data_IF_458703336874
#
_entry.id   IF_458703336874
#
_cell.length_a   1.000
_cell.length_b   1.000
_cell.length_c   1.000
_cell.angle_alpha   90.00
_cell.angle_beta   90.00
_cell.angle_gamma   90.00
#
_symmetry.space_group_name_H-M   'P 1'
#
loop_
_entity.id
_entity.type
_entity.pdbx_description
1 polymer ?
#
# COMPACT_ATOMS: atom_id res chain seq x y z
N UNK A 1 -25.55 -24.04 54.73
CA UNK A 1 -25.88 -23.43 56.21
C UNK A 1 -25.06 -24.11 57.06
N UNK A 2 -23.82 -23.49 57.77
CA UNK A 2 -23.46 -23.71 58.54
C UNK A 2 -23.53 -23.97 59.73
N UNK A 3 -23.07 -23.96 61.18
CA UNK A 3 -22.26 -23.42 61.43
C UNK A 3 -21.03 -24.60 62.01
N UNK A 4 -19.65 -24.19 62.54
CA UNK A 4 -19.00 -22.68 63.14
C UNK A 4 -18.42 -23.82 64.45
N UNK A 5 -17.02 -23.38 64.14
CA UNK A 5 -15.79 -23.60 65.49
C UNK A 5 -15.95 -23.77 66.95
N UNK A 6 -14.48 -24.23 67.33
CA UNK A 6 -13.80 -23.63 68.06
C UNK A 6 -13.62 -24.23 69.66
N UNK A 7 -12.27 -24.23 70.10
CA UNK A 7 -11.19 -23.65 71.26
C UNK A 7 -10.98 -25.04 71.82
N UNK A 8 -9.63 -25.20 72.17
CA UNK A 8 -8.56 -24.28 72.66
C UNK A 8 -7.49 -25.10 73.79
N UNK A 9 -6.05 -24.66 73.10
CA UNK A 9 -5.41 -23.72 74.33
C UNK A 9 -3.83 -24.64 74.41
N UNK A 10 -2.94 -24.05 75.15
CA UNK A 10 -1.44 -23.45 75.03
C UNK A 10 -0.42 -23.91 75.87
N UNK A 11 0.82 -23.22 75.90
CA UNK A 11 1.76 -22.69 75.12
C UNK A 11 3.58 -22.94 75.16
N UNK A 12 4.32 -23.09 74.49
CA UNK A 12 5.66 -22.10 74.59
C UNK A 12 6.38 -22.46 73.46
N UNK A 13 7.60 -21.68 73.29
CA UNK A 13 8.04 -20.32 73.44
C UNK A 13 9.52 -20.06 72.87
N UNK A 14 9.76 -19.05 71.86
CA UNK A 14 10.70 -18.98 71.17
C UNK A 14 10.80 -18.40 69.82
N UNK A 15 10.95 -17.05 69.25
CA UNK A 15 11.11 -16.07 69.62
C UNK A 15 12.87 -16.02 68.53
N UNK A 16 12.88 -14.81 67.68
CA UNK A 16 12.64 -14.04 67.05
C UNK A 16 12.82 -13.23 66.01
N UNK A 17 12.59 -11.51 65.91
CA UNK A 17 11.76 -10.97 64.89
C UNK A 17 12.79 -10.63 64.17
N UNK A 18 12.15 -9.57 62.78
CA UNK A 18 12.55 -8.06 62.26
C UNK A 18 13.57 -7.92 61.52
N UNK A 19 13.00 -7.59 60.10
CA UNK A 19 12.93 -6.35 59.40
C UNK A 19 14.17 -5.52 59.36
N UNK A 20 13.49 -4.82 58.05
CA UNK A 20 14.25 -3.01 57.90
C UNK A 20 15.71 -3.21 57.91
N UNK A 21 15.95 -2.36 56.65
CA UNK A 21 16.19 -1.28 55.94
C UNK A 21 16.91 -0.30 57.24
N UNK A 22 17.76 0.78 56.08
CA UNK A 22 18.85 1.57 56.90
C UNK A 22 19.52 1.86 57.71
N UNK A 23 20.62 2.08 57.72
CA UNK A 23 21.30 2.67 58.26
C UNK A 23 22.71 3.10 57.29
N UNK A 24 22.64 4.32 57.26
CA UNK A 24 23.82 5.30 56.94
C UNK A 24 24.42 5.87 57.98
N UNK A 25 25.74 5.55 57.42
CA UNK A 25 26.61 7.27 58.16
C UNK A 25 27.91 6.96 57.99
N UNK A 26 28.56 7.51 56.96
CA UNK A 26 29.93 8.70 57.02
C UNK A 26 30.99 8.00 57.81
N UNK A 27 32.23 8.24 57.28
CA UNK A 27 33.46 9.10 57.20
C UNK A 27 34.05 9.26 56.32
N UNK A 28 34.59 10.48 55.80
CA UNK A 28 35.65 10.77 54.98
C UNK A 28 36.98 11.24 55.47
N UNK A 29 38.26 11.05 55.11
CA UNK A 29 39.35 11.37 54.86
C UNK A 29 39.63 11.00 53.51
N UNK A 30 40.06 11.86 52.78
CA UNK A 30 41.40 12.74 52.20
C UNK A 30 42.10 11.58 51.21
N UNK A 31 41.85 11.64 49.71
CA UNK A 31 42.86 12.27 48.89
C UNK A 31 43.93 12.86 49.18
N UNK A 32 44.94 12.55 48.17
CA UNK A 32 46.05 12.86 48.08
C UNK A 32 47.51 12.84 48.88
N UNK A 33 48.31 11.68 48.20
CA UNK A 33 49.45 12.38 47.24
C UNK A 33 50.38 11.26 46.86
N UNK A 34 50.94 11.26 46.03
CA UNK A 34 52.60 10.45 45.81
C UNK A 34 52.55 9.34 45.40
N UNK A 35 52.81 8.92 43.93
CA UNK A 35 53.75 8.51 43.35
C UNK A 35 54.34 7.44 43.13
N UNK A 36 54.13 6.64 42.59
CA UNK A 36 55.15 6.28 41.62
C UNK A 36 56.00 4.68 41.48
N UNK A 37 56.16 4.57 40.20
CA UNK A 37 57.13 3.40 40.23
C UNK A 37 56.66 1.72 39.98
N UNK A 38 56.28 1.55 39.13
CA UNK A 38 56.40 -0.30 38.68
C UNK A 38 57.55 0.00 38.74
N UNK A 39 58.67 -1.03 39.51
CA UNK A 39 59.89 -0.90 38.75
C UNK A 39 60.08 -2.18 38.23
N UNK A 40 60.47 -2.06 36.98
CA UNK A 40 62.00 -2.82 36.60
C UNK A 40 61.77 -4.57 36.23
N UNK A 41 60.81 -4.95 34.92
CA UNK A 41 61.19 -5.64 34.52
C UNK A 41 62.35 -5.73 33.93
N UNK A 42 63.66 -6.81 33.64
CA UNK A 42 64.92 -7.07 33.08
C UNK A 42 64.94 -6.99 31.53
N UNK A 43 66.09 -6.31 31.42
CA UNK A 43 66.55 -5.93 29.66
C UNK A 43 66.93 -7.08 29.17
N UNK A 44 66.52 -7.23 27.70
CA UNK A 44 67.78 -7.57 26.99
C UNK A 44 67.15 -7.91 25.68
N UNK A 45 66.91 -6.69 24.95
CA UNK A 45 67.41 -6.87 23.11
C UNK A 45 67.75 -5.32 22.53
N UNK A 46 68.50 -5.18 21.96
CA UNK A 46 68.93 -3.48 21.90
C UNK A 46 68.60 -3.64 20.56
N UNK A 47 68.30 -1.62 20.10
CA UNK A 47 68.73 -1.16 19.26
C UNK A 47 67.76 -0.57 18.09
N UNK A 48 67.00 0.40 18.14
CA UNK A 48 66.71 1.23 17.51
C UNK A 48 65.57 1.27 16.41
N UNK A 49 64.30 1.77 16.81
CA UNK A 49 63.47 2.83 16.30
C UNK A 49 63.87 3.14 15.25
N UNK A 50 62.34 3.31 14.41
CA UNK A 50 61.58 4.48 13.80
C UNK A 50 60.02 4.27 14.19
N UNK A 51 59.52 4.62 14.84
CA UNK A 51 57.68 5.14 14.48
C UNK A 51 56.42 4.43 14.32
N UNK A 52 55.92 4.01 15.23
CA UNK A 52 54.44 4.50 15.13
C UNK A 52 53.73 4.54 13.80
N UNK A 53 52.62 3.56 13.90
CA UNK A 53 51.45 3.91 13.22
C UNK A 53 50.58 2.63 14.09
N UNK A 54 48.99 3.61 14.57
CA UNK A 54 48.00 2.45 15.78
C UNK A 54 47.14 2.10 14.47
N UNK A 55 46.30 1.44 14.65
CA UNK A 55 45.04 1.34 14.18
C UNK A 55 44.43 -0.30 14.52
N UNK A 56 43.84 0.38 15.16
CA UNK A 56 42.52 -0.79 16.12
C UNK A 56 41.07 -0.27 15.72
N UNK A 57 40.68 -0.69 14.29
CA UNK A 57 39.20 -0.14 14.24
C UNK A 57 38.21 -0.80 14.41
N UNK A 58 37.22 0.05 15.47
CA UNK A 58 36.33 -0.35 16.11
C UNK A 58 35.58 -0.24 14.52
N UNK A 59 34.87 -0.93 14.57
CA UNK A 59 33.27 -1.29 13.34
C UNK A 59 31.94 -0.76 14.24
N UNK A 60 31.38 0.54 14.03
CA UNK A 60 30.34 0.44 14.07
C UNK A 60 29.42 -0.23 13.40
N UNK A 61 28.90 -1.07 13.72
CA UNK A 61 27.65 -1.85 13.08
C UNK A 61 26.01 -0.93 13.08
N UNK A 62 26.18 -0.02 11.74
CA UNK A 62 25.35 0.97 10.99
C UNK A 62 24.15 -0.12 10.87
N UNK A 63 23.15 -0.13 11.64
CA UNK A 63 21.67 -0.44 11.94
C UNK A 63 21.22 0.47 10.60
N UNK A 64 21.42 0.76 9.04
CA UNK A 64 20.66 1.66 8.63
C UNK A 64 19.23 1.02 8.66
N UNK A 65 18.07 1.59 9.25
CA UNK A 65 16.81 1.29 8.95
C UNK A 65 16.62 2.04 7.13
N UNK A 66 16.37 1.45 6.69
CA UNK A 66 16.36 1.39 5.20
C UNK A 66 14.49 2.56 5.37
N UNK A 67 14.89 4.11 5.19
CA UNK A 67 13.87 4.74 5.61
C UNK A 67 12.93 5.02 3.71
N UNK A 68 12.25 3.67 3.99
CA UNK A 68 11.06 3.61 3.00
C UNK A 68 10.86 5.43 2.45
N UNK A 69 11.23 5.50 0.70
CA UNK A 69 11.20 7.33 0.70
C UNK A 69 10.18 7.78 0.86
N UNK A 70 9.49 8.55 1.81
CA UNK A 70 7.63 8.83 1.41
C UNK A 70 7.72 9.63 0.03
N UNK A 71 6.76 8.80 -0.56
CA UNK A 71 6.29 9.69 -1.96
C UNK A 71 6.24 10.94 -1.55
N UNK A 72 6.84 11.92 -2.30
CA UNK A 72 6.26 13.12 -2.42
C UNK A 72 4.84 13.27 -3.23
N UNK A 73 3.96 14.43 -2.04
CA UNK A 73 2.78 14.88 -3.15
C UNK A 73 3.07 14.84 -4.49
N UNK A 74 2.37 14.71 -5.55
CA UNK A 74 2.40 15.41 -6.87
C UNK A 74 2.02 16.72 -6.89
N UNK A 75 2.94 17.22 -7.76
CA UNK A 75 2.60 18.59 -8.08
C UNK A 75 1.68 19.34 -8.78
N UNK A 76 1.22 17.75 -9.86
CA UNK A 76 0.44 18.06 -10.74
C UNK A 76 -1.00 16.86 -10.50
N UNK A 77 -1.36 16.77 -11.54
CA UNK A 77 -2.61 15.79 -11.10
C UNK A 77 -1.76 14.63 -12.00
N UNK A 78 -2.40 13.41 -11.74
CA UNK A 78 -1.77 11.99 -12.05
C UNK A 78 -3.50 11.73 -12.16
N UNK A 79 -3.72 10.71 -13.34
CA UNK A 79 -5.14 10.33 -13.86
C UNK A 79 -4.75 9.00 -14.53
N UNK A 80 -5.58 7.63 -14.02
CA UNK A 80 -5.97 6.76 -15.12
C UNK A 80 -7.53 6.74 -15.35
N UNK A 81 -7.31 6.25 -16.91
CA UNK A 81 -8.66 5.38 -16.97
C UNK A 81 -9.16 4.15 -17.15
N UNK A 82 -10.04 3.93 -16.54
CA UNK A 82 -10.67 2.83 -15.90
C UNK A 82 -11.95 2.22 -16.60
N UNK A 83 -11.76 1.37 -17.43
CA UNK A 83 -13.04 0.58 -18.32
C UNK A 83 -13.65 -0.67 -18.39
N UNK A 84 -14.66 -0.14 -17.29
CA UNK A 84 -15.78 -1.61 -17.31
C UNK A 84 -17.23 -1.92 -17.80
N UNK A 85 -17.47 -1.07 -18.76
CA UNK A 85 -18.63 -1.11 -19.83
C UNK A 85 -18.32 -2.98 -20.00
N UNK A 86 -19.69 -3.86 -19.88
CA UNK A 86 -19.51 -5.26 -20.28
C UNK A 86 -20.05 -5.50 -21.37
N UNK A 87 -20.09 -4.19 -22.73
CA UNK A 87 -20.66 -4.56 -23.36
C UNK A 87 -19.75 -4.07 -24.80
N UNK A 88 -19.08 -5.86 -25.01
CA UNK A 88 -18.32 -5.66 -26.26
C UNK A 88 -18.73 -5.83 -27.99
N UNK A 89 -20.07 -6.37 -27.47
CA UNK A 89 -21.26 -6.82 -28.70
C UNK A 89 -21.45 -5.87 -29.83
N UNK A 90 -21.69 -4.19 -28.76
CA UNK A 90 -22.35 -3.41 -29.85
C UNK A 90 -20.87 -2.73 -30.42
N UNK A 91 -19.84 -2.78 -29.79
CA UNK A 91 -18.69 -2.68 -30.17
C UNK A 91 -17.52 -1.70 -29.15
N UNK A 92 -16.42 -1.89 -29.71
CA UNK A 92 -15.40 -1.38 -28.93
C UNK A 92 -15.29 0.47 -28.82
N UNK A 93 -14.90 0.95 -27.61
CA UNK A 93 -14.41 2.62 -27.66
C UNK A 93 -13.12 2.85 -27.57
N UNK A 94 -12.89 3.77 -28.04
CA UNK A 94 -11.74 4.36 -27.65
C UNK A 94 -11.82 5.66 -26.48
N UNK A 95 -11.10 5.54 -25.34
CA UNK A 95 -11.01 6.66 -24.26
C UNK A 95 -10.04 8.10 -25.09
N UNK A 96 -10.28 9.06 -24.42
CA UNK A 96 -9.83 10.26 -24.66
C UNK A 96 -9.62 11.40 -23.24
N UNK A 97 -8.42 11.88 -23.23
CA UNK A 97 -8.36 12.79 -22.45
C UNK A 97 -7.64 13.99 -23.37
N UNK A 98 -8.69 15.35 -23.45
CA UNK A 98 -8.51 16.49 -23.71
C UNK A 98 -8.20 16.43 -25.46
N UNK A 99 -9.39 15.81 -25.63
CA UNK A 99 -9.13 15.46 -27.24
C UNK A 99 -7.88 14.43 -27.89
N UNK A 100 -6.91 13.83 -26.70
CA UNK A 100 -5.98 12.99 -27.17
C UNK A 100 -6.73 11.57 -27.04
N UNK A 101 -6.30 10.70 -27.87
CA UNK A 101 -6.61 9.15 -27.70
C UNK A 101 -5.86 8.42 -26.36
N UNK A 102 -6.07 8.37 -25.43
CA UNK A 102 -5.48 7.68 -24.69
C UNK A 102 -5.25 6.37 -24.64
N UNK A 103 -6.39 5.43 -24.80
CA UNK A 103 -6.95 4.20 -24.85
C UNK A 103 -7.55 4.24 -26.31
N UNK A 104 -7.16 3.20 -27.42
CA UNK A 104 -7.97 1.88 -28.43
C UNK A 104 -8.27 0.99 -28.15
N UNK A 105 -9.90 0.69 -29.24
CA UNK A 105 -9.94 -0.41 -28.86
C UNK A 105 -10.22 -1.36 -27.97
N UNK A 106 -11.13 -0.31 -27.07
CA UNK A 106 -10.61 -0.75 -25.63
C UNK A 106 -11.81 -1.95 -24.64
N UNK A 107 -11.57 -2.84 -24.10
CA UNK A 107 -12.00 -3.96 -23.59
C UNK A 107 -12.27 -4.11 -22.53
N UNK A 108 -13.48 -4.63 -21.69
CA UNK A 108 -13.60 -4.71 -19.92
C UNK A 108 -12.22 -4.89 -19.74
N UNK A 109 -12.22 -4.49 -18.48
CA UNK A 109 -10.94 -4.54 -17.14
C UNK A 109 -9.57 -3.70 -17.79
N UNK A 110 -9.68 -3.71 -19.02
CA UNK A 110 -8.43 -2.14 -19.43
C UNK A 110 -8.21 -0.88 -18.64
N UNK A 111 -7.12 -0.45 -18.63
CA UNK A 111 -6.79 0.48 -17.55
C UNK A 111 -5.64 1.40 -18.36
N UNK A 112 -5.38 2.47 -18.29
CA UNK A 112 -4.09 2.82 -18.21
C UNK A 112 -3.40 3.28 -17.15
N UNK A 113 -1.94 3.19 -17.38
CA UNK A 113 -1.25 3.79 -16.04
C UNK A 113 -1.77 5.42 -15.58
N UNK A 114 -0.81 5.94 -14.35
CA UNK A 114 -1.61 7.16 -14.27
C UNK A 114 -0.62 7.80 -14.95
N UNK A 115 -0.90 8.78 -15.69
CA UNK A 115 -0.46 9.80 -16.48
C UNK A 115 -0.62 11.38 -15.86
N UNK A 116 0.56 11.90 -16.31
CA UNK A 116 0.63 13.52 -15.65
C UNK A 116 0.06 14.52 -16.48
N UNK A 117 -1.15 15.02 -15.73
CA UNK A 117 -1.54 16.51 -16.63
C UNK A 117 -1.44 17.48 -15.97
N UNK A 118 -1.39 18.60 -16.40
CA UNK A 118 -1.25 19.77 -15.37
C UNK A 118 -2.65 20.08 -14.42
N UNK A 119 -2.68 21.24 -13.51
CA UNK A 119 -3.74 21.50 -13.00
C UNK A 119 -4.66 22.26 -13.63
N UNK A 120 -5.83 22.32 -13.15
CA UNK A 120 -7.14 23.03 -14.08
C UNK A 120 -7.87 22.16 -14.78
N UNK A 121 -8.79 22.66 -15.70
CA UNK A 121 -10.04 22.12 -16.15
C UNK A 121 -9.35 21.10 -17.17
N UNK A 122 -10.06 19.41 -17.43
CA UNK A 122 -9.41 18.35 -18.40
C UNK A 122 -10.72 17.84 -18.58
N UNK A 123 -11.17 17.38 -19.90
CA UNK A 123 -12.15 16.48 -20.50
C UNK A 123 -11.84 15.37 -20.58
N UNK A 124 -12.50 14.05 -20.38
CA UNK A 124 -12.95 13.01 -20.84
C UNK A 124 -13.76 12.43 -21.47
N UNK A 125 -13.78 12.02 -22.86
CA UNK A 125 -14.51 12.07 -23.26
C UNK A 125 -14.29 9.97 -23.84
N UNK A 126 -15.37 9.00 -24.29
CA UNK A 126 -15.23 8.18 -24.45
C UNK A 126 -16.27 8.05 -26.07
N UNK A 127 -15.46 7.66 -26.83
CA UNK A 127 -16.33 7.70 -28.07
C UNK A 127 -16.61 6.09 -28.86
N UNK A 128 -17.32 5.58 -29.52
CA UNK A 128 -17.44 4.54 -30.35
C UNK A 128 -15.82 4.58 -31.12
N UNK A 129 -15.49 3.05 -31.25
CA UNK A 129 -13.73 3.26 -31.72
C UNK A 129 -13.79 3.16 -32.92
N UNK A 130 -12.83 4.09 -33.64
CA UNK A 130 -12.54 4.23 -34.68
C UNK A 130 -13.79 5.49 -35.73
N UNK A 131 -14.50 6.43 -34.85
CA UNK A 131 -15.31 7.22 -35.12
C UNK A 131 -14.23 8.21 -35.22
N UNK A 132 -15.00 9.29 -36.51
CA UNK A 132 -14.35 10.84 -36.44
C UNK A 132 -14.02 11.76 -35.40
N UNK A 133 -12.81 12.26 -35.08
CA UNK A 133 -12.80 12.98 -34.23
C UNK A 133 -13.59 13.92 -33.91
N UNK A 134 -14.49 14.15 -34.80
CA UNK A 134 -15.53 15.63 -34.96
C UNK A 134 -16.96 15.00 -34.74
N UNK A 135 -17.26 13.47 -34.45
CA UNK A 135 -18.14 12.55 -34.45
C UNK A 135 -18.52 13.18 -32.79
N UNK A 136 -19.76 13.46 -31.83
CA UNK A 136 -19.96 13.84 -30.25
C UNK A 136 -19.90 12.42 -29.64
N UNK A 137 -18.94 12.70 -28.74
CA UNK A 137 -18.68 11.30 -27.71
C UNK A 137 -20.23 10.96 -27.03
N UNK A 138 -19.86 9.67 -26.84
CA UNK A 138 -21.10 8.86 -26.39
C UNK A 138 -20.97 9.58 -24.68
N UNK A 139 -20.11 9.61 -23.91
CA UNK A 139 -20.00 9.76 -22.47
C UNK A 139 -19.15 11.19 -22.62
N UNK A 140 -19.21 12.31 -21.65
CA UNK A 140 -18.11 13.28 -21.41
C UNK A 140 -18.16 13.63 -19.93
N UNK A 141 -17.19 14.16 -19.50
CA UNK A 141 -16.56 14.02 -18.03
C UNK A 141 -16.08 14.88 -18.14
N UNK A 142 -16.38 16.32 -17.41
CA UNK A 142 -14.98 17.28 -17.86
C UNK A 142 -15.09 17.86 -15.98
N UNK A 143 -13.59 18.38 -15.65
CA UNK A 143 -13.52 18.76 -13.86
C UNK A 143 -12.32 19.15 -14.19
N UNK A 144 -12.12 20.33 -13.27
CA UNK A 144 -10.92 20.99 -13.05
C UNK A 144 -10.27 20.26 -11.87
N UNK A 145 -9.06 19.99 -12.33
CA UNK A 145 -8.34 18.76 -11.30
C UNK A 145 -7.24 19.40 -10.59
N UNK A 146 -6.82 19.33 -8.99
CA UNK A 146 -5.30 19.67 -8.60
C UNK A 146 -4.73 18.67 -8.34
N UNK A 147 -3.39 19.24 -8.14
CA UNK A 147 -2.74 18.05 -7.64
C UNK A 147 -3.12 17.02 -6.72
N UNK A 148 -2.73 16.09 -7.31
CA UNK A 148 -2.98 14.66 -6.83
C UNK A 148 -3.34 13.86 -7.51
N UNK A 149 -3.99 12.63 -7.13
CA UNK A 149 -4.57 10.99 -8.06
C UNK A 149 -6.24 11.19 -8.05
N UNK A 150 -6.66 10.43 -9.55
CA UNK A 150 -7.27 10.77 -9.89
C UNK A 150 -7.75 9.32 -10.78
N UNK A 151 -8.91 8.43 -10.37
CA UNK A 151 -9.28 7.47 -11.50
C UNK A 151 -10.58 7.87 -12.23
N UNK A 152 -10.59 8.22 -13.51
CA UNK A 152 -11.95 8.02 -14.32
C UNK A 152 -12.49 6.47 -14.21
N UNK A 153 -13.35 6.40 -13.94
CA UNK A 153 -14.14 4.89 -13.97
C UNK A 153 -15.09 5.10 -15.53
N UNK A 154 -15.06 4.51 -16.39
CA UNK A 154 -16.36 4.32 -17.31
C UNK A 154 -17.20 2.92 -16.81
N UNK A 155 -17.83 3.47 -17.09
CA UNK A 155 -19.15 1.84 -17.27
C UNK A 155 -20.71 2.27 -17.84
N UNK A 156 -21.74 1.69 -18.34
CA UNK A 156 -22.49 1.62 -18.53
C UNK A 156 -22.52 0.82 -20.07
N UNK A 157 -23.33 0.65 -20.86
CA UNK A 157 -23.53 -0.20 -21.93
C UNK A 157 -23.17 0.84 -23.20
N UNK A 158 -22.37 0.69 -24.25
CA UNK A 158 -22.61 1.57 -25.77
C UNK A 158 -24.41 1.02 -26.09
N UNK A 159 -24.55 2.27 -26.81
CA UNK A 159 -25.86 2.33 -27.37
C UNK A 159 -27.44 2.15 -26.41
N UNK A 160 -27.12 1.97 -25.57
CA UNK A 160 -28.24 1.68 -24.23
C UNK A 160 -29.17 2.96 -23.89
N UNK A 161 -30.03 3.24 -23.97
CA UNK A 161 -31.22 4.65 -23.36
C UNK A 161 -30.96 3.94 -22.28
N UNK A 162 -31.63 2.68 -22.06
CA UNK A 162 -31.69 3.14 -20.13
C UNK A 162 -30.28 2.71 -19.31
N UNK A 163 -29.33 2.78 -19.64
CA UNK A 163 -27.66 2.60 -19.32
C UNK A 163 -26.91 2.90 -19.95
N UNK A 164 -27.09 4.52 -20.62
CA UNK A 164 -25.64 4.41 -21.31
C UNK A 164 -24.52 4.50 -20.87
N UNK A 165 -23.71 4.73 -21.73
CA UNK A 165 -22.12 5.08 -21.32
C UNK A 165 -21.67 5.98 -20.38
N UNK A 166 -20.98 5.80 -19.27
CA UNK A 166 -21.23 6.95 -18.13
C UNK A 166 -19.49 6.86 -17.75
N UNK A 167 -18.61 8.18 -17.80
CA UNK A 167 -17.66 8.18 -16.99
C UNK A 167 -17.98 9.08 -15.61
N UNK A 168 -17.21 8.33 -14.74
CA UNK A 168 -17.48 9.55 -13.47
C UNK A 168 -15.62 9.30 -12.79
N UNK A 169 -15.29 10.56 -12.40
CA UNK A 169 -14.10 10.85 -11.99
C UNK A 169 -13.90 10.61 -10.18
N UNK A 170 -13.25 9.67 -10.02
CA UNK A 170 -12.97 9.97 -8.07
C UNK A 170 -11.21 10.22 -7.97
N UNK A 171 -10.94 10.76 -6.53
CA UNK A 171 -9.94 11.37 -6.14
C UNK A 171 -9.35 10.05 -5.74
N UNK A 172 -8.12 10.03 -5.82
CA UNK A 172 -7.27 9.12 -4.93
C UNK A 172 -6.62 9.44 -4.07
N UNK A 173 -6.75 9.16 -2.63
CA UNK A 173 -5.55 9.78 -1.70
C UNK A 173 -5.17 8.71 -0.60
N UNK A 174 -4.81 7.18 -1.23
CA UNK A 174 -4.08 5.87 -0.90
C UNK A 174 -3.52 6.32 0.86
N UNK A 175 -4.72 6.10 1.71
CA UNK A 175 -4.74 6.17 3.17
C UNK A 175 -3.62 5.33 3.44
N UNK A 176 -2.77 5.52 4.50
CA UNK A 176 -1.77 4.91 4.90
C UNK A 176 -2.51 3.58 5.80
N UNK A 177 -2.43 2.57 5.50
CA UNK A 177 -3.20 1.53 6.07
C UNK A 177 -2.19 1.10 7.90
N UNK A 178 -2.55 0.85 8.59
CA UNK A 178 -1.45 0.80 9.86
C UNK A 178 -1.00 -0.69 9.50
N UNK A 179 -0.09 -1.26 10.88
CA UNK A 179 0.30 -2.75 10.49
C UNK A 179 -0.62 -3.86 10.24
N UNK A 180 -0.10 -4.59 9.77
CA UNK A 180 -1.56 -6.03 9.84
C UNK A 180 -2.48 -5.84 9.35
N UNK A 181 -2.93 -4.33 8.72
CA UNK A 181 -3.49 -4.02 7.80
C UNK A 181 -3.72 -3.43 6.18
N UNK A 182 -4.67 -3.38 5.53
CA UNK A 182 -5.33 -3.16 4.40
C UNK A 182 -6.26 -1.85 4.23
N UNK A 183 -6.38 -1.04 3.25
CA UNK A 183 -7.11 -0.14 2.72
C UNK A 183 -8.09 -0.52 1.37
N UNK A 184 -9.82 -0.37 1.93
CA UNK A 184 -10.20 -0.73 0.62
C UNK A 184 -11.18 -0.10 0.57
N UNK A 185 -11.64 0.87 -0.64
CA UNK A 185 -12.96 1.26 -1.66
C UNK A 185 -13.42 0.34 -2.26
N UNK A 186 -15.31 0.81 -2.12
CA UNK A 186 -16.27 -0.15 -2.90
C UNK A 186 -16.50 1.35 -3.80
N UNK A 187 -16.63 1.14 -5.34
CA UNK A 187 -17.07 1.83 -6.49
C UNK A 187 -18.20 0.69 -6.78
N UNK A 188 -19.09 1.41 -7.09
CA UNK A 188 -20.70 0.14 -7.94
C UNK A 188 -20.63 0.95 -9.53
N UNK A 189 -20.47 0.15 -10.23
CA UNK A 189 -20.57 0.55 -12.12
C UNK A 189 -21.60 -0.66 -12.72
N UNK A 190 -22.13 -1.19 -11.75
CA UNK A 190 -23.32 -1.71 -12.60
C UNK A 190 -24.81 -1.16 -12.39
N UNK A 191 -25.47 -0.53 -13.87
CA UNK A 191 -26.00 0.23 -13.96
C UNK A 191 -27.55 -0.16 -13.74
N UNK A 192 -27.61 -1.54 -13.91
CA UNK A 192 -28.69 -2.27 -13.91
C UNK A 192 -29.56 -2.50 -12.04
N UNK A 193 -28.21 -2.30 -11.36
CA UNK A 193 -28.32 -2.76 -9.61
C UNK A 193 -28.67 -1.36 -9.08
N UNK A 194 -29.73 -0.77 -8.25
CA UNK A 194 -29.78 0.51 -7.81
C UNK A 194 -28.27 0.62 -6.69
N UNK A 195 -28.33 0.22 -6.14
CA UNK A 195 -27.42 0.12 -4.75
C UNK A 195 -27.40 -1.15 -4.24
N UNK A 196 -26.15 -1.33 -3.61
CA UNK A 196 -25.61 -2.36 -3.31
C UNK A 196 -24.35 -2.42 -2.00
N UNK A 197 -24.97 -3.22 -1.05
CA UNK A 197 -24.12 -3.95 0.04
C UNK A 197 -22.85 -4.36 -0.71
N UNK A 198 -21.83 -4.61 0.16
CA UNK A 198 -20.85 -5.78 0.27
C UNK A 198 -20.55 -6.00 1.38
N UNK A 199 -21.09 -7.45 1.44
CA UNK A 199 -21.01 -8.30 2.51
C UNK A 199 -20.21 -9.61 2.67
N UNK A 200 -19.11 -9.59 4.04
CA UNK A 200 -19.24 -11.24 4.29
C UNK A 200 -20.06 -11.76 4.21
N UNK A 201 -19.86 -13.17 3.02
CA UNK A 201 -20.83 -14.50 2.99
C UNK A 201 -20.69 -15.30 3.97
N UNK A 202 -21.13 -14.93 4.58
CA UNK A 202 -21.11 -15.93 6.31
C UNK A 202 -22.35 -15.66 7.29
N UNK A 203 -22.81 -16.30 7.80
CA UNK A 203 -23.95 -16.13 8.47
C UNK A 203 -24.37 -15.15 9.42
N UNK A 204 -23.01 -14.06 9.86
CA UNK A 204 -23.52 -13.20 10.15
C UNK A 204 -23.92 -12.02 9.02
N UNK A 205 -23.42 -12.01 7.69
CA UNK A 205 -23.78 -11.32 6.78
C UNK A 205 -23.05 -9.63 7.06
N UNK A 206 -22.49 -9.34 7.49
CA UNK A 206 -21.18 -8.22 8.10
C UNK A 206 -20.94 -7.66 6.68
N UNK A 207 -22.11 -6.38 7.09
CA UNK A 207 -21.55 -5.47 5.97
C UNK A 207 -20.39 -4.55 6.11
N UNK A 208 -19.13 -4.57 4.56
CA UNK A 208 -18.41 -3.97 4.50
C UNK A 208 -18.40 -2.40 4.09
N UNK A 209 -18.97 -2.34 2.83
CA UNK A 209 -19.65 -1.55 2.36
C UNK A 209 -20.99 -1.19 2.27
N UNK A 210 -21.67 0.04 2.53
CA UNK A 210 -23.01 0.34 2.79
C UNK A 210 -23.84 0.80 2.05
N UNK A 211 -25.45 0.68 1.12
CA UNK A 211 -25.24 1.28 0.35
C UNK A 211 -25.25 2.56 -0.38
N UNK A 212 -23.74 1.63 -1.52
CA UNK A 212 -23.48 2.45 -2.42
C UNK A 212 -24.21 2.26 -3.90
N UNK A 213 -24.65 3.35 -4.15
CA UNK A 213 -25.40 3.89 -5.34
C UNK A 213 -24.44 3.92 -7.04
N UNK A 214 -25.28 3.17 -7.79
CA UNK A 214 -24.28 3.31 -9.10
C UNK A 214 -23.72 4.64 -9.29
N UNK A 215 -22.53 4.28 -9.98
CA UNK A 215 -21.70 5.45 -10.49
C UNK A 215 -20.68 5.99 -9.06
N UNK A 216 -21.22 5.18 -7.96
CA UNK A 216 -20.58 6.37 -6.52
C UNK A 216 -19.81 5.59 -6.25
N UNK A 217 -19.03 5.97 -4.90
CA UNK A 217 -17.96 4.86 -3.94
C UNK A 217 -18.05 5.42 -2.50
N UNK A 218 -17.92 4.36 -1.76
CA UNK A 218 -17.46 5.02 -0.25
C UNK A 218 -16.09 5.46 -0.05
N UNK A 219 -15.88 6.27 0.90
CA UNK A 219 -14.68 6.33 1.64
C UNK A 219 -13.82 4.77 1.62
N UNK A 220 -12.52 5.03 1.71
CA UNK A 220 -11.85 4.24 2.17
C UNK A 220 -11.47 3.63 3.69
N UNK A 221 -11.92 2.62 4.07
CA UNK A 221 -12.14 1.94 5.43
C UNK A 221 -10.54 1.02 5.28
N UNK A 222 -9.88 0.72 6.24
CA UNK A 222 -9.20 -0.38 6.53
C UNK A 222 -9.68 -1.51 7.63
N UNK A 223 -9.56 -2.41 6.74
CA UNK A 223 -9.50 -4.20 7.32
C UNK A 223 -8.42 -4.87 7.62
N UNK A 224 -8.34 -5.95 8.40
CA UNK A 224 -7.00 -6.72 9.01
C UNK A 224 -6.62 -7.57 7.88
N UNK A 225 -5.44 -7.72 7.59
CA UNK A 225 -4.90 -8.78 6.11
C UNK A 225 -5.42 -9.95 6.30
N UNK A 226 -6.14 -10.54 5.38
CA UNK A 226 -6.96 -12.00 5.33
C UNK A 226 -7.69 -11.86 4.27
N UNK A 227 -8.10 -13.46 4.52
CA UNK A 227 -9.11 -14.36 3.55
C UNK A 227 -10.69 -13.83 3.86
N UNK A 228 -11.13 -12.98 2.53
CA UNK A 228 -12.70 -12.35 2.75
C UNK A 228 -13.86 -12.88 1.99
N UNK A 229 -14.33 -14.30 2.31
CA UNK A 229 -15.96 -14.65 1.55
C UNK A 229 -16.67 -13.28 1.45
N UNK A 230 -17.23 -12.48 0.18
CA UNK A 230 -17.16 -11.62 0.09
C UNK A 230 -18.51 -11.73 -0.89
N UNK A 231 -19.74 -10.93 -0.84
CA UNK A 231 -20.79 -11.07 -1.49
C UNK A 231 -21.47 -9.58 -2.07
N UNK A 232 -22.10 -9.50 -2.74
CA UNK A 232 -22.70 -8.40 -3.13
C UNK A 232 -24.20 -8.54 -3.38
N UNK A 233 -25.21 -8.01 -2.56
CA UNK A 233 -26.17 -8.01 -2.40
C UNK A 233 -27.32 -6.48 -2.55
N UNK A 234 -28.33 -6.22 -2.92
CA UNK A 234 -29.00 -5.15 -2.81
C UNK A 234 -29.33 -4.56 -2.02
N UNK A 235 -29.02 -2.98 -1.90
CA UNK A 235 -29.28 -1.99 -0.36
C UNK A 235 -30.00 -3.37 0.80
N UNK A 236 -30.19 -3.09 1.78
CA UNK A 236 -30.75 -3.92 3.03
C UNK A 236 -31.50 -5.02 2.94
N UNK A 237 -30.20 -6.23 2.46
CA UNK A 237 -30.66 -7.74 1.79
C UNK A 237 -29.49 -8.31 2.21
N UNK A 238 -29.76 -9.56 2.30
CA UNK A 238 -28.53 -10.61 2.47
C UNK A 238 -28.56 -11.67 1.15
N UNK A 239 -30.37 -11.67 0.27
CA UNK A 239 -30.34 -12.57 -0.73
C UNK A 239 -31.31 -11.91 -1.59
N UNK A 240 -31.12 -12.41 -2.92
CA UNK A 240 -30.04 -12.99 -3.63
C UNK A 240 -28.84 -12.34 -3.44
N UNK A 241 -27.87 -13.05 -3.72
CA UNK A 241 -26.36 -12.69 -4.13
C UNK A 241 -26.51 -12.77 -5.57
N UNK A 242 -26.10 -11.22 -5.98
CA UNK A 242 -25.51 -10.65 -7.02
C UNK A 242 -24.43 -11.24 -8.06
N UNK A 243 -23.26 -11.88 -6.73
CA UNK A 243 -21.97 -12.03 -7.00
C UNK A 243 -21.69 -12.65 -5.58
N UNK A 244 -20.40 -13.60 -5.81
CA UNK A 244 -19.92 -14.14 -4.66
C UNK A 244 -18.20 -14.76 -5.21
N UNK A 245 -17.15 -14.35 -4.48
CA UNK A 245 -15.93 -14.74 -4.21
C UNK A 245 -15.28 -14.70 -3.30
N UNK A 246 -14.05 -15.13 -2.72
CA UNK A 246 -12.95 -15.05 -1.57
C UNK A 246 -12.03 -14.05 -2.80
N UNK A 247 -11.63 -13.05 -1.61
CA UNK A 247 -10.81 -11.81 -1.83
C UNK A 247 -9.43 -12.42 -0.82
N UNK A 248 -8.54 -12.40 -1.51
CA UNK A 248 -7.25 -13.05 -0.25
C UNK A 248 -6.50 -11.78 -0.45
N UNK A 249 -6.30 -11.02 0.84
CA UNK A 249 -5.15 -9.90 1.17
C UNK A 249 -4.18 -10.09 2.10
N UNK A 250 -3.16 -10.60 1.70
CA UNK A 250 -2.06 -10.81 2.69
C UNK A 250 -1.13 -10.12 2.95
N UNK A 251 -1.06 -8.95 2.13
CA UNK A 251 0.01 -8.02 1.92
C UNK A 251 -0.06 -6.55 2.93
N UNK A 252 0.23 -6.45 4.06
CA UNK A 252 -0.22 -5.23 4.78
C UNK A 252 0.17 -4.14 4.19
N UNK A 253 -0.68 -2.81 4.20
CA UNK A 253 -0.21 -1.33 3.79
C UNK A 253 -0.41 -1.67 2.49
N UNK A 254 -1.51 -2.57 1.38
CA UNK A 254 -1.90 -2.79 0.41
C UNK A 254 -3.15 -1.75 0.59
N UNK A 255 -3.21 -0.87 -0.67
CA UNK A 255 -4.48 0.58 -0.87
C UNK A 255 -5.29 -0.84 -2.30
N UNK A 256 -6.39 -0.76 -2.05
CA UNK A 256 -7.44 -1.59 -3.13
C UNK A 256 -8.69 -0.73 -3.42
N UNK A 257 -9.03 -0.59 -4.60
CA UNK A 257 -10.65 -0.15 -5.37
C UNK A 257 -10.99 -1.60 -5.69
N UNK A 258 -12.06 -2.07 -4.51
CA UNK A 258 -12.76 -2.70 -5.66
C UNK A 258 -14.22 -2.78 -6.63
N UNK A 259 -14.32 -3.24 -7.16
CA UNK A 259 -15.89 -2.53 -8.04
C UNK A 259 -16.22 -3.46 -8.53
N UNK A 260 -17.93 -3.30 -8.19
CA UNK A 260 -18.69 -4.13 -8.63
C UNK A 260 -19.65 -3.45 -10.41
N UNK A 261 -18.52 -4.57 -11.10
CA UNK A 261 -19.12 -4.28 -12.41
C UNK A 261 -19.89 -5.13 -13.56
N UNK A 262 -20.11 -4.86 -14.11
CA UNK A 262 -21.14 -5.92 -15.21
C UNK A 262 -22.44 -5.51 -15.41
N UNK A 263 -23.73 -6.59 -14.71
CA UNK A 263 -25.09 -5.67 -15.52
C UNK A 263 -24.83 -5.74 -16.84
N UNK A 264 -26.26 -5.71 -17.53
CA UNK A 264 -27.00 -5.45 -18.94
C UNK A 264 -26.53 -6.91 -19.83
N UNK A 265 -27.63 -7.74 -18.85
CA UNK A 265 -27.20 -9.57 -19.93
C UNK A 265 -25.97 -10.21 -18.84
N UNK A 266 -25.08 -9.21 -18.84
CA UNK A 266 -23.90 -10.05 -18.01
C UNK A 266 -23.83 -9.91 -16.34
N UNK A 267 -23.31 -10.96 -16.30
CA UNK A 267 -23.35 -11.25 -14.58
C UNK A 267 -22.47 -10.00 -14.03
N UNK A 268 -22.97 -9.85 -12.68
CA UNK A 268 -22.29 -8.89 -11.91
C UNK A 268 -20.98 -9.53 -11.44
N UNK A 269 -19.70 -8.75 -11.42
CA UNK A 269 -18.70 -9.28 -11.32
C UNK A 269 -17.85 -8.58 -10.01
N UNK A 270 -17.13 -8.80 -8.95
CA UNK A 270 -16.11 -8.13 -8.57
C UNK A 270 -14.82 -7.55 -9.06
N UNK A 271 -14.60 -6.26 -9.48
CA UNK A 271 -12.80 -6.30 -9.70
C UNK A 271 -12.26 -5.50 -9.32
N UNK A 272 -11.14 -6.28 -8.77
CA UNK A 272 -10.02 -5.91 -7.56
C UNK A 272 -9.21 -4.91 -8.78
N UNK A 273 -9.06 -3.59 -7.89
CA UNK A 273 -7.98 -2.75 -8.55
C UNK A 273 -6.85 -2.61 -7.62
N UNK A 274 -5.73 -3.12 -7.54
CA UNK A 274 -4.42 -2.74 -6.39
C UNK A 274 -4.58 -0.91 -7.08
N UNK A 275 -4.13 -0.22 -6.29
CA UNK A 275 -4.19 1.26 -6.17
C UNK A 275 -2.41 1.52 -5.50
N UNK A 276 -2.49 0.81 -4.43
CA UNK A 276 -0.80 0.82 -4.26
C UNK A 276 -0.53 -0.29 -3.39
N UNK A 277 0.86 -1.08 -3.34
CA UNK A 277 1.35 -2.07 -3.15
C UNK A 277 2.03 -1.78 -1.50
N UNK A 278 2.02 -0.61 -0.98
CA UNK A 278 2.56 -0.36 0.21
C UNK A 278 2.09 1.05 0.70
N UNK A 279 1.41 1.20 1.83
CA UNK A 279 1.22 2.86 2.00
C UNK A 279 2.21 4.22 2.04
N UNK A 280 1.70 4.99 1.43
CA UNK A 280 2.41 6.17 1.00
C UNK A 280 3.53 5.86 -0.30
N UNK A 281 3.52 4.60 -0.99
CA UNK A 281 3.61 4.64 -2.30
C UNK A 281 3.26 5.28 -3.28
N UNK A 282 3.64 5.07 -4.35
CA UNK A 282 3.07 5.85 -5.26
C UNK A 282 2.16 4.59 -5.87
N UNK A 283 1.23 4.95 -7.01
CA UNK A 283 0.57 3.75 -7.26
C UNK A 283 1.23 3.41 -8.28
N UNK A 284 0.13 1.41 -8.45
CA UNK A 284 0.98 0.58 -9.23
C UNK A 284 0.49 1.11 -10.44
N UNK A 285 1.88 1.34 -11.64
CA UNK A 285 1.48 1.81 -12.75
C UNK A 285 1.34 3.39 -12.95
N UNK A 286 1.96 4.03 -11.82
CA UNK A 286 2.30 5.56 -11.62
C UNK A 286 4.10 5.42 -12.79
N UNK A 287 4.24 6.12 -13.81
CA UNK A 287 5.40 6.36 -13.84
C UNK A 287 6.11 7.31 -12.94
N UNK A 288 6.91 6.59 -11.91
CA UNK A 288 7.90 7.52 -11.39
C UNK A 288 9.43 7.82 -11.79
N UNK A 289 8.56 9.03 -13.32
CA UNK A 289 9.28 9.99 -13.70
C UNK A 289 9.12 11.14 -12.71
N UNK A 290 10.14 11.49 -11.99
CA UNK A 290 10.28 12.47 -11.51
C UNK A 290 10.91 13.18 -12.26
N UNK A 291 10.06 14.62 -12.22
CA UNK A 291 9.88 15.75 -13.88
C UNK A 291 9.72 15.64 -14.97
N UNK A 292 7.97 16.15 -15.28
CA UNK A 292 7.85 17.33 -16.13
C UNK A 292 7.55 16.39 -17.42
N UNK A 293 6.35 16.29 -17.99
CA UNK A 293 6.30 15.52 -18.94
C UNK A 293 6.37 15.79 -20.15
N UNK A 294 7.10 14.11 -20.96
CA UNK A 294 6.84 14.40 -22.31
C UNK A 294 6.87 12.46 -22.18
N UNK A 295 5.99 11.92 -22.58
CA UNK A 295 5.65 11.28 -24.13
C UNK A 295 4.39 11.30 -24.05
N UNK A 296 3.08 11.71 -24.80
CA UNK A 296 2.00 11.33 -25.38
C UNK A 296 2.93 10.65 -26.68
N UNK A 297 3.35 9.27 -26.69
CA UNK A 297 3.38 8.70 -28.23
C UNK A 297 4.82 8.55 -28.48
N UNK A 298 5.00 7.47 -28.99
CA UNK A 298 6.07 6.73 -28.88
C UNK A 298 6.94 5.68 -28.81
N UNK A 299 6.71 4.22 -29.10
CA UNK A 299 7.47 3.04 -29.17
C UNK A 299 8.80 2.96 -27.92
N UNK A 300 7.78 1.80 -27.10
CA UNK A 300 8.79 1.14 -26.21
C UNK A 300 10.06 0.77 -26.81
N UNK A 301 11.61 0.50 -26.11
CA UNK A 301 11.93 -0.82 -25.75
C UNK A 301 12.30 -1.12 -24.13
N UNK A 302 12.39 -2.33 -24.07
CA UNK A 302 12.48 -3.36 -22.94
C UNK A 302 14.03 -3.10 -23.14
N UNK A 303 14.10 -2.39 -21.87
CA UNK A 303 15.65 -2.60 -21.24
C UNK A 303 15.99 -2.40 -19.68
N UNK A 304 16.59 -3.57 -18.95
CA UNK A 304 17.12 -3.30 -18.05
C UNK A 304 16.16 -4.04 -16.69
N UNK A 305 16.44 -5.19 -16.50
CA UNK A 305 15.69 -5.56 -15.72
C UNK A 305 16.74 -6.76 -15.76
N UNK A 306 18.40 -6.44 -15.92
CA UNK A 306 19.45 -7.07 -15.42
C UNK A 306 20.82 -6.45 -14.78
N UNK A 307 20.47 -6.43 -13.47
CA UNK A 307 21.68 -5.65 -12.31
C UNK A 307 21.38 -5.84 -11.08
N UNK A 308 21.91 -6.96 -10.73
CA UNK A 308 22.51 -7.10 -9.09
C UNK A 308 22.39 -8.49 -8.51
N UNK A 309 22.41 -9.80 -9.81
CA UNK A 309 23.49 -11.12 -9.55
C UNK A 309 24.57 -11.15 -9.48
N UNK A 310 25.47 -10.01 -10.02
CA UNK A 310 26.43 -9.86 -9.95
C UNK A 310 27.53 -8.82 -8.77
N UNK A 311 27.36 -9.85 -7.24
CA UNK A 311 27.80 -9.66 -6.55
C UNK A 311 28.41 -10.60 -5.17
N UNK A 312 28.29 -11.70 -6.03
CA UNK A 312 28.78 -12.76 -5.23
C UNK A 312 29.97 -13.90 -5.56
N UNK A 313 30.11 -13.48 -7.10
CA UNK A 313 31.12 -14.29 -8.11
C UNK A 313 32.63 -13.41 -7.72
N UNK A 314 33.14 -12.28 -7.32
CA UNK A 314 34.31 -11.58 -7.35
C UNK A 314 35.37 -11.66 -5.66
N UNK A 315 34.51 -12.88 -4.86
CA UNK A 315 35.58 -12.91 -3.60
C UNK A 315 36.40 -14.73 -3.83
N UNK A 316 36.43 -15.28 -4.67
CA UNK A 316 36.36 -16.80 -4.97
C UNK A 316 37.78 -16.59 -5.53
N UNK A 317 38.45 -15.70 -6.34
CA UNK A 317 39.37 -15.32 -7.76
C UNK A 317 40.76 -15.17 -6.98
N UNK A 318 40.83 -14.69 -5.79
CA UNK A 318 42.18 -14.04 -5.06
C UNK A 318 42.81 -15.35 -3.97
N UNK A 319 42.30 -16.33 -3.69
CA UNK A 319 42.75 -17.26 -2.99
C UNK A 319 43.45 -18.81 -3.84
N UNK A 320 43.99 -18.75 -4.61
CA UNK A 320 44.67 -19.48 -4.88
C UNK A 320 45.94 -18.74 -6.26
N UNK A 321 46.97 -18.69 -5.40
CA UNK A 321 48.82 -18.30 -5.98
C UNK A 321 49.85 -17.51 -4.66
N UNK A 322 50.33 -18.19 -4.19
CA UNK A 322 51.50 -18.64 -4.54
C UNK A 322 52.01 -19.20 -3.37
N UNK A 323 53.34 -19.84 -3.39
CA UNK A 323 54.44 -20.67 -4.38
C UNK A 323 54.68 -21.75 -4.34
N UNK A 324 55.45 -22.66 -5.63
CA UNK A 324 56.69 -23.69 -4.82
C UNK A 324 57.40 -22.94 -6.03
#
# INVERSE_FOLDING_TARGET
MGPGAARGGPPARGGGPGAHRERQERDWKRRRAAGGAEAAAGASSGGSMKRIALALAAIPLLLAVGAVPASAAPTNAKVRLVYLSPDDAEGKVDLYIDGRKALADTVFDSRTPYQGLTTGQHTFDVRKAGSPATASPDATVTQSLAAGYYSVFIGGKVGSSTCPIKAVIFGDNFPSAPAGKFAARFIHMAPEVPGVDVILNNSAGTVLFKNVSCFQGSDYSTFPTGSYPVALVATGTTSPQLFQTTADVQTPGTVVTLVGAGGVNEPVQLVAIPDATAAGQEPVGGAGTGEGGAVFGGLIPLALIAGSMVACALLLLFARRSPA
#
